data_IF_724657378998
#
_entry.id   IF_724657378998
#
_cell.length_a   1.000
_cell.length_b   1.000
_cell.length_c   1.000
_cell.angle_alpha   90.00
_cell.angle_beta   90.00
_cell.angle_gamma   90.00
#
_symmetry.space_group_name_H-M   'P 1'
#
loop_
_entity.id
_entity.type
_entity.pdbx_description
1 polymer ?
#
# COMPACT_ATOMS: atom_id res chain seq x y z
N UNK A 1 -14.96 13.74 -59.48
CA UNK A 1 -16.49 13.47 -60.58
C UNK A 1 -17.51 12.62 -59.82
N UNK A 2 -18.61 12.53 -59.70
CA UNK A 2 -19.18 12.12 -58.24
C UNK A 2 -20.16 11.05 -58.44
N UNK A 3 -20.65 10.76 -56.99
CA UNK A 3 -22.42 10.35 -56.79
C UNK A 3 -22.08 11.12 -55.14
N UNK A 4 -23.39 11.71 -54.95
CA UNK A 4 -23.39 12.29 -53.59
C UNK A 4 -24.56 11.59 -53.39
N UNK A 5 -24.72 11.28 -51.80
CA UNK A 5 -26.62 11.17 -51.42
C UNK A 5 -26.20 11.60 -49.76
N UNK A 6 -27.02 12.87 -49.59
CA UNK A 6 -27.36 13.36 -48.23
C UNK A 6 -28.18 12.76 -47.76
N UNK A 7 -28.86 12.81 -46.96
CA UNK A 7 -29.91 12.83 -45.56
C UNK A 7 -29.94 11.62 -44.76
N UNK A 8 -30.37 11.61 -43.31
CA UNK A 8 -30.85 13.18 -42.62
C UNK A 8 -30.45 12.98 -41.22
N UNK A 9 -30.51 13.99 -40.02
CA UNK A 9 -30.23 14.19 -39.02
C UNK A 9 -31.46 13.97 -38.21
N UNK A 10 -31.04 13.47 -37.68
CA UNK A 10 -32.69 12.82 -36.55
C UNK A 10 -32.24 13.45 -35.47
N UNK A 11 -32.49 14.24 -34.77
CA UNK A 11 -32.38 15.17 -33.56
C UNK A 11 -33.59 15.01 -32.32
N UNK A 12 -33.74 14.31 -31.28
CA UNK A 12 -34.45 14.18 -30.70
C UNK A 12 -33.95 13.83 -28.97
N UNK A 13 -34.03 15.10 -28.35
CA UNK A 13 -33.70 14.98 -26.73
C UNK A 13 -35.29 14.54 -26.21
N UNK A 14 -35.55 14.75 -24.66
CA UNK A 14 -35.49 13.55 -23.81
C UNK A 14 -36.69 13.05 -23.00
N UNK A 15 -36.77 11.75 -22.78
CA UNK A 15 -37.74 11.28 -21.64
C UNK A 15 -37.35 11.21 -20.41
N UNK A 16 -38.02 11.77 -19.47
CA UNK A 16 -37.84 11.83 -17.79
C UNK A 16 -38.93 10.91 -17.54
N UNK A 17 -38.39 10.60 -16.45
CA UNK A 17 -39.56 9.88 -15.24
C UNK A 17 -39.97 8.11 -15.35
N UNK A 18 -39.92 7.59 -14.56
CA UNK A 18 -40.12 7.84 -12.89
C UNK A 18 -39.51 6.76 -12.18
N UNK A 19 -39.18 7.03 -10.84
CA UNK A 19 -38.97 6.49 -10.04
C UNK A 19 -40.14 5.64 -8.98
N UNK A 20 -40.62 4.72 -8.90
CA UNK A 20 -41.73 3.93 -8.06
C UNK A 20 -41.49 4.45 -6.59
N UNK A 21 -42.40 5.14 -5.55
CA UNK A 21 -42.58 5.18 -4.48
C UNK A 21 -44.06 4.36 -3.62
N UNK A 22 -43.46 3.61 -2.45
CA UNK A 22 -44.89 2.91 -2.21
C UNK A 22 -46.31 3.92 -1.28
N UNK A 23 -47.32 3.63 -1.69
CA UNK A 23 -48.83 3.88 -1.10
C UNK A 23 -48.47 3.44 0.25
N UNK A 24 -48.82 5.06 1.26
CA UNK A 24 -49.39 4.73 2.23
C UNK A 24 -50.83 5.13 2.22
N UNK A 25 -51.91 3.91 2.35
CA UNK A 25 -53.21 4.52 2.14
C UNK A 25 -53.98 4.09 3.97
N UNK A 26 -54.03 4.00 4.88
CA UNK A 26 -54.80 3.78 5.85
C UNK A 26 -56.09 3.93 6.17
N UNK A 27 -56.93 2.85 7.11
CA UNK A 27 -58.11 3.50 7.71
C UNK A 27 -58.85 3.00 8.96
N UNK A 28 -58.64 3.71 9.89
CA UNK A 28 -59.39 3.33 10.66
C UNK A 28 -60.57 4.14 11.77
N UNK A 29 -61.66 4.13 11.21
CA UNK A 29 -62.28 5.03 11.61
C UNK A 29 -63.01 5.43 12.89
N UNK A 30 -63.05 4.05 13.66
CA UNK A 30 -63.30 3.59 14.98
C UNK A 30 -62.30 4.13 16.55
N UNK A 31 -61.37 5.06 15.85
CA UNK A 31 -60.08 5.70 16.78
C UNK A 31 -60.57 6.69 17.70
N UNK A 32 -60.90 7.61 17.33
CA UNK A 32 -61.27 8.87 17.58
C UNK A 32 -61.57 9.39 18.80
N UNK A 33 -62.94 9.40 19.24
CA UNK A 33 -63.76 9.15 20.43
C UNK A 33 -62.77 8.65 21.14
N UNK A 34 -62.85 7.40 21.16
CA UNK A 34 -61.65 7.03 22.41
C UNK A 34 -60.31 7.56 22.54
N UNK A 35 -59.25 8.20 21.25
CA UNK A 35 -58.41 9.03 21.68
C UNK A 35 -58.74 10.56 22.42
N UNK A 36 -59.87 10.90 22.00
CA UNK A 36 -60.82 11.91 22.82
C UNK A 36 -60.33 12.07 23.94
N UNK A 37 -61.22 10.75 24.79
CA UNK A 37 -61.46 10.35 26.03
C UNK A 37 -59.76 10.60 26.70
N UNK A 38 -58.98 9.70 25.84
CA UNK A 38 -57.29 9.53 26.79
C UNK A 38 -56.54 11.04 26.64
N UNK A 39 -56.87 11.91 25.41
CA UNK A 39 -56.19 13.32 25.40
C UNK A 39 -57.08 13.51 26.70
N UNK A 40 -58.24 14.05 26.84
CA UNK A 40 -58.91 14.45 27.93
C UNK A 40 -58.58 14.78 29.31
N UNK A 41 -58.50 12.67 29.42
CA UNK A 41 -58.04 12.50 30.95
C UNK A 41 -56.33 12.77 31.32
N UNK A 42 -55.39 12.94 29.74
CA UNK A 42 -53.81 12.85 29.76
C UNK A 42 -53.89 14.13 30.33
N UNK A 43 -54.39 15.23 29.26
CA UNK A 43 -54.40 17.13 29.62
C UNK A 43 -54.78 17.26 31.82
N UNK A 44 -56.16 16.51 31.78
CA UNK A 44 -56.00 16.91 33.27
C UNK A 44 -55.65 16.59 34.18
N UNK A 45 -54.39 15.47 34.23
CA UNK A 45 -53.57 14.67 35.28
C UNK A 45 -52.09 15.01 34.62
N UNK A 46 -51.76 15.44 33.61
CA UNK A 46 -50.01 15.43 33.71
C UNK A 46 -50.12 17.08 32.84
N UNK A 47 -49.15 17.79 33.69
CA UNK A 47 -48.76 19.43 32.59
C UNK A 47 -48.09 19.50 32.02
N UNK A 48 -47.67 18.04 31.32
CA UNK A 48 -46.60 18.15 29.90
C UNK A 48 -47.21 18.44 29.03
N UNK A 49 -48.42 17.20 28.89
CA UNK A 49 -49.60 17.18 27.93
C UNK A 49 -50.83 18.21 27.74
N UNK A 50 -50.89 19.16 29.00
CA UNK A 50 -51.60 20.02 28.90
C UNK A 50 -50.94 21.38 28.10
N UNK A 51 -49.46 21.42 28.60
CA UNK A 51 -49.15 22.58 27.75
C UNK A 51 -48.73 22.36 26.15
N UNK A 52 -49.27 21.10 26.00
CA UNK A 52 -48.77 20.45 24.70
C UNK A 52 -49.83 20.84 23.72
N UNK A 53 -50.56 20.64 24.37
CA UNK A 53 -52.27 20.77 23.83
C UNK A 53 -52.49 21.85 23.25
N UNK A 54 -51.87 22.64 24.75
CA UNK A 54 -52.48 24.42 24.52
C UNK A 54 -51.88 24.88 23.39
N UNK A 55 -50.58 24.61 23.43
CA UNK A 55 -49.49 24.98 22.12
C UNK A 55 -50.39 24.41 20.64
N UNK A 56 -50.57 23.25 20.77
CA UNK A 56 -51.76 23.08 19.57
C UNK A 56 -53.25 23.85 19.13
N UNK A 57 -53.62 24.08 20.59
CA UNK A 57 -55.14 24.61 20.36
C UNK A 57 -54.74 26.15 19.84
N UNK A 58 -53.61 26.66 20.30
CA UNK A 58 -52.98 28.24 19.54
C UNK A 58 -52.04 27.93 18.61
N UNK A 59 -52.03 26.95 17.98
CA UNK A 59 -51.82 27.04 16.63
C UNK A 59 -50.17 27.31 16.45
N UNK A 60 -49.51 26.84 17.84
CA UNK A 60 -48.10 27.30 17.67
C UNK A 60 -47.63 25.44 17.58
N UNK A 61 -46.92 25.64 16.88
CA UNK A 61 -45.87 23.97 16.02
C UNK A 61 -44.43 23.97 16.67
N UNK A 62 -44.67 23.06 17.56
CA UNK A 62 -43.14 23.13 18.22
C UNK A 62 -41.80 22.87 16.86
N UNK A 63 -40.89 23.57 17.15
CA UNK A 63 -39.76 23.58 16.50
C UNK A 63 -39.17 22.45 16.14
N UNK A 64 -38.66 22.10 14.71
CA UNK A 64 -38.35 20.62 14.60
C UNK A 64 -36.61 20.35 14.95
N UNK A 65 -36.59 18.99 15.59
CA UNK A 65 -35.01 19.34 16.17
C UNK A 65 -33.77 19.57 15.26
N UNK A 66 -32.61 20.41 15.63
CA UNK A 66 -31.69 20.82 14.71
C UNK A 66 -30.99 19.29 14.52
N UNK A 67 -29.96 19.55 13.66
CA UNK A 67 -28.97 18.12 13.36
C UNK A 67 -27.55 18.41 14.41
N UNK A 68 -27.51 17.33 14.92
CA UNK A 68 -25.91 17.09 15.93
C UNK A 68 -25.08 17.90 14.95
N UNK A 69 -24.53 18.62 15.95
CA UNK A 69 -22.64 19.05 14.97
C UNK A 69 -21.82 18.04 15.57
N UNK A 70 -21.52 18.13 14.20
CA UNK A 70 -20.06 16.71 14.07
C UNK A 70 -18.74 17.19 15.49
N UNK A 71 -18.77 16.28 16.25
CA UNK A 71 -17.75 16.34 17.28
C UNK A 71 -16.24 16.08 16.47
N UNK A 72 -15.61 17.14 17.12
CA UNK A 72 -13.95 16.83 16.39
C UNK A 72 -13.44 15.87 17.14
N UNK A 73 -12.87 15.52 16.49
CA UNK A 73 -12.31 13.38 16.22
C UNK A 73 -10.99 14.49 17.57
N UNK A 74 -11.15 13.90 19.22
CA UNK A 74 -9.95 13.24 19.79
C UNK A 74 -8.63 13.15 19.51
N UNK A 75 -7.64 13.36 19.07
CA UNK A 75 -6.60 12.66 19.14
C UNK A 75 -5.96 11.01 19.19
N UNK A 76 -6.06 10.27 18.48
CA UNK A 76 -5.55 8.55 18.62
C UNK A 76 -4.62 9.45 19.83
N UNK A 77 -3.96 8.33 20.87
CA UNK A 77 -2.60 8.08 21.39
C UNK A 77 -1.59 7.93 20.17
N UNK A 78 -0.72 8.47 20.10
CA UNK A 78 0.43 8.24 19.53
C UNK A 78 1.30 7.20 20.29
N UNK A 79 1.01 5.96 19.77
CA UNK A 79 1.90 4.41 20.15
C UNK A 79 3.28 5.38 19.93
N UNK A 80 4.13 4.82 21.11
CA UNK A 80 5.69 5.12 20.72
C UNK A 80 5.98 4.15 19.31
N UNK A 81 6.52 5.17 18.22
CA UNK A 81 7.42 4.24 17.07
C UNK A 81 7.99 3.34 17.60
N UNK A 82 8.04 2.12 17.35
CA UNK A 82 8.53 0.74 17.63
C UNK A 82 9.97 1.24 16.64
N UNK A 83 11.07 0.92 17.07
CA UNK A 83 11.96 1.32 16.87
C UNK A 83 12.40 0.49 15.77
N UNK A 84 12.94 1.51 14.16
CA UNK A 84 13.05 0.57 13.22
C UNK A 84 14.14 0.59 13.12
N UNK A 85 14.57 -0.82 12.72
CA UNK A 85 15.87 -1.42 11.54
C UNK A 85 15.77 -0.70 10.59
N UNK A 86 16.85 -0.23 9.88
CA UNK A 86 16.98 0.37 8.39
C UNK A 86 17.05 -0.91 8.01
N UNK A 87 16.35 -0.86 6.62
CA UNK A 87 16.81 -1.90 5.75
C UNK A 87 18.41 -2.31 5.18
N UNK A 88 18.97 -1.33 5.35
CA UNK A 88 20.50 -2.03 4.57
C UNK A 88 20.84 -2.71 6.06
N UNK A 89 20.69 -2.44 7.18
CA UNK A 89 21.07 -3.47 8.19
C UNK A 89 20.33 -4.62 8.38
N UNK A 90 18.90 -4.79 8.41
CA UNK A 90 18.22 -5.86 7.94
C UNK A 90 19.07 -6.93 7.04
N UNK A 91 19.70 -6.60 5.76
CA UNK A 91 20.09 -7.37 4.90
C UNK A 91 21.59 -7.40 5.35
N UNK A 92 22.12 -6.81 6.35
CA UNK A 92 23.64 -7.24 6.39
C UNK A 92 23.52 -8.37 7.55
N UNK A 93 22.72 -7.79 8.64
CA UNK A 93 22.25 -8.97 9.23
C UNK A 93 21.40 -10.12 9.19
N UNK A 94 20.93 -9.84 8.12
CA UNK A 94 20.42 -11.76 7.63
C UNK A 94 21.49 -11.84 6.78
N UNK A 95 22.68 -11.28 5.64
CA UNK A 95 23.46 -12.27 5.44
C UNK A 95 24.58 -12.69 6.65
N UNK A 96 24.50 -11.83 7.40
CA UNK A 96 25.33 -12.58 8.36
C UNK A 96 25.22 -13.31 9.09
N UNK A 97 23.57 -14.18 9.57
CA UNK A 97 23.11 -14.99 10.31
C UNK A 97 23.10 -16.43 9.07
N UNK A 98 22.88 -16.13 8.27
CA UNK A 98 22.58 -17.00 7.32
C UNK A 98 23.63 -17.37 6.16
N UNK A 99 24.80 -16.63 6.35
CA UNK A 99 26.48 -16.77 5.24
C UNK A 99 27.55 -16.74 6.12
N UNK A 100 27.26 -16.28 7.58
CA UNK A 100 28.76 -15.45 8.04
C UNK A 100 29.15 -14.49 6.74
N UNK A 101 28.87 -13.75 6.45
CA UNK A 101 29.83 -12.47 5.27
C UNK A 101 30.51 -11.26 6.23
N UNK A 102 29.95 -11.31 7.16
CA UNK A 102 30.92 -9.97 8.04
C UNK A 102 32.06 -10.57 8.26
N UNK A 103 31.90 -11.82 9.29
CA UNK A 103 33.23 -13.13 9.55
C UNK A 103 34.10 -13.22 7.99
N UNK A 104 33.42 -13.82 7.21
CA UNK A 104 34.59 -13.97 6.60
C UNK A 104 35.32 -12.48 5.69
N UNK A 105 34.48 -11.70 5.33
CA UNK A 105 35.08 -10.27 5.63
C UNK A 105 36.25 -9.89 6.26
N UNK A 106 36.26 -9.79 7.24
CA UNK A 106 36.36 -9.43 8.47
C UNK A 106 37.79 -10.39 9.40
N UNK A 107 37.82 -11.95 8.15
CA UNK A 107 39.35 -12.36 8.72
C UNK A 107 39.95 -12.18 8.07
N UNK A 108 41.62 -12.38 8.68
CA UNK A 108 42.77 -11.91 7.24
C UNK A 108 43.15 -13.59 6.86
N UNK A 109 43.12 -13.65 6.13
CA UNK A 109 43.20 -14.51 4.72
C UNK A 109 44.89 -14.63 4.99
N UNK A 110 46.25 -14.08 5.04
CA UNK A 110 47.60 -13.44 4.61
C UNK A 110 48.04 -15.01 4.81
N UNK A 111 47.65 -15.41 6.02
CA UNK A 111 48.37 -16.82 6.37
C UNK A 111 47.52 -18.40 6.12
N UNK A 112 46.88 -18.23 4.80
CA UNK A 112 46.02 -19.61 4.07
C UNK A 112 46.73 -19.51 2.67
N UNK A 113 46.56 -20.95 2.47
CA UNK A 113 46.89 -21.12 1.55
C UNK A 113 45.71 -21.54 0.30
N UNK A 114 45.55 -21.23 -0.52
CA UNK A 114 44.67 -20.89 -1.97
C UNK A 114 43.60 -22.56 -1.71
N UNK A 115 43.89 -23.96 -1.15
CA UNK A 115 43.07 -24.62 -1.37
C UNK A 115 42.45 -24.61 0.32
N UNK A 116 43.11 -24.17 1.02
CA UNK A 116 42.12 -24.00 2.62
C UNK A 116 41.09 -22.58 2.62
N UNK A 117 41.39 -21.53 1.71
CA UNK A 117 40.85 -20.58 1.29
C UNK A 117 39.29 -21.30 0.54
N UNK A 118 39.56 -21.66 -0.68
CA UNK A 118 38.40 -22.17 -1.41
C UNK A 118 37.90 -22.93 -0.55
N UNK A 119 38.22 -24.12 0.22
CA UNK A 119 37.16 -24.99 1.00
C UNK A 119 36.10 -24.13 1.73
N UNK A 120 36.47 -23.31 2.64
CA UNK A 120 36.07 -21.92 3.40
C UNK A 120 34.90 -21.42 2.65
N UNK A 121 35.58 -20.89 1.67
CA UNK A 121 34.53 -19.71 0.91
C UNK A 121 33.16 -20.35 -0.13
N UNK A 122 33.74 -21.33 -0.50
CA UNK A 122 32.45 -22.13 -1.03
C UNK A 122 31.06 -22.50 -0.57
N UNK A 123 30.89 -22.82 0.89
CA UNK A 123 29.69 -22.85 2.02
C UNK A 123 29.48 -21.21 1.70
N UNK A 124 30.13 -20.33 2.50
CA UNK A 124 29.48 -18.73 2.41
C UNK A 124 29.03 -18.04 1.30
N UNK A 125 29.64 -18.54 0.18
CA UNK A 125 29.59 -18.03 -1.52
C UNK A 125 27.92 -18.72 -1.47
N UNK A 126 27.92 -20.09 -1.72
CA UNK A 126 26.59 -20.59 -1.65
C UNK A 126 25.38 -20.40 -1.02
N UNK A 127 25.99 -20.13 0.38
CA UNK A 127 24.46 -19.50 1.31
C UNK A 127 24.49 -18.10 0.88
N UNK A 128 25.29 -17.08 0.79
CA UNK A 128 25.14 -15.50 0.34
C UNK A 128 24.45 -15.80 -0.81
N UNK A 129 24.54 -16.41 -1.92
CA UNK A 129 23.91 -16.21 -2.58
C UNK A 129 22.00 -16.92 -2.84
N UNK A 130 22.11 -18.16 -1.85
CA UNK A 130 21.07 -18.22 -1.01
C UNK A 130 20.02 -17.28 -0.74
N UNK A 131 20.97 -16.49 0.26
CA UNK A 131 20.10 -15.22 0.72
C UNK A 131 19.26 -14.44 0.01
N UNK A 132 20.58 -14.24 -1.25
CA UNK A 132 20.15 -13.14 -2.35
C UNK A 132 18.94 -13.39 -3.16
N UNK A 133 19.10 -14.61 -3.61
CA UNK A 133 18.00 -14.85 -4.22
C UNK A 133 16.53 -15.26 -3.78
N UNK A 134 16.76 -15.55 -2.43
CA UNK A 134 15.24 -16.00 -1.76
C UNK A 134 14.75 -14.37 -1.53
N UNK A 135 15.83 -13.29 -0.94
CA UNK A 135 15.22 -11.77 -0.88
C UNK A 135 14.76 -10.75 -1.82
N UNK A 136 15.74 -10.83 -3.07
CA UNK A 136 15.77 -10.20 -4.65
C UNK A 136 15.44 -10.58 -5.39
N UNK A 137 15.56 -12.03 -6.02
CA UNK A 137 15.82 -13.13 -7.06
C UNK A 137 16.55 -11.87 -8.26
N UNK A 138 17.63 -12.12 -8.32
CA UNK A 138 18.63 -11.54 -9.25
C UNK A 138 18.49 -12.02 -9.97
N UNK A 139 18.35 -11.07 -11.44
CA UNK A 139 18.46 -11.10 -13.05
C UNK A 139 19.38 -10.25 -13.63
N UNK A 140 19.69 -11.09 -14.73
CA UNK A 140 20.15 -10.31 -15.79
C UNK A 140 19.30 -8.84 -16.14
N UNK A 141 19.58 -7.43 -16.26
CA UNK A 141 19.26 -6.85 -17.18
C UNK A 141 18.96 -6.87 -18.63
N UNK A 142 20.00 -7.59 -19.63
CA UNK A 142 20.07 -8.14 -21.01
C UNK A 142 20.39 -9.50 -20.54
N UNK A 143 19.45 -10.54 -21.43
CA UNK A 143 19.42 -11.94 -20.99
C UNK A 143 20.59 -12.29 -21.82
N UNK A 144 21.08 -11.65 -23.02
CA UNK A 144 22.04 -11.97 -23.39
C UNK A 144 23.89 -12.27 -23.02
N UNK A 145 24.73 -13.08 -23.35
CA UNK A 145 25.63 -13.79 -23.00
C UNK A 145 26.62 -12.85 -23.04
N UNK A 146 27.45 -12.48 -22.47
CA UNK A 146 29.15 -11.35 -22.55
C UNK A 146 29.41 -11.50 -23.76
N UNK A 147 29.70 -10.52 -24.38
CA UNK A 147 30.61 -10.34 -25.93
C UNK A 147 29.82 -10.80 -26.88
N UNK A 148 28.50 -10.96 -26.83
CA UNK A 148 27.39 -11.05 -27.93
C UNK A 148 26.95 -9.88 -28.67
N UNK A 149 26.57 -9.89 -29.62
CA UNK A 149 25.92 -8.26 -30.00
C UNK A 149 24.44 -8.12 -29.58
N UNK A 150 24.34 -6.94 -29.18
CA UNK A 150 23.22 -6.29 -28.17
C UNK A 150 22.90 -4.56 -28.66
N UNK A 151 21.81 -4.86 -29.45
CA UNK A 151 21.23 -3.43 -29.76
C UNK A 151 20.63 -2.49 -28.71
N UNK A 152 21.04 -1.29 -28.16
CA UNK A 152 20.64 -0.33 -26.93
C UNK A 152 19.63 0.68 -27.92
N UNK A 153 18.41 0.68 -27.37
CA UNK A 153 17.43 1.51 -27.82
C UNK A 153 17.33 2.90 -27.51
N UNK A 154 17.10 3.61 -28.78
CA UNK A 154 17.11 5.21 -28.41
C UNK A 154 15.88 5.45 -27.17
N UNK A 155 16.65 6.29 -26.67
CA UNK A 155 16.53 6.81 -25.18
C UNK A 155 16.09 5.91 -23.98
N UNK A 156 17.11 4.82 -24.07
CA UNK A 156 17.29 4.05 -23.24
C UNK A 156 17.71 4.62 -21.50
N UNK A 157 17.15 3.87 -20.56
CA UNK A 157 18.14 3.97 -19.18
C UNK A 157 18.60 4.14 -18.64
N UNK A 158 19.99 5.28 -18.50
CA UNK A 158 20.95 5.29 -18.07
C UNK A 158 21.12 4.17 -16.72
N UNK A 159 20.30 4.29 -15.81
CA UNK A 159 21.07 3.16 -14.93
C UNK A 159 20.61 2.07 -15.49
N UNK A 160 20.30 1.46 -16.77
CA UNK A 160 20.01 0.32 -16.96
C UNK A 160 21.25 -0.26 -17.96
N UNK A 161 21.33 0.59 -19.26
CA UNK A 161 22.76 0.65 -19.94
C UNK A 161 23.60 1.84 -19.82
N UNK A 162 25.08 1.35 -19.62
CA UNK A 162 26.36 2.46 -19.28
C UNK A 162 26.78 2.09 -20.76
N UNK A 163 26.47 3.14 -21.52
CA UNK A 163 27.94 2.86 -22.81
C UNK A 163 29.15 3.26 -22.80
N UNK A 164 29.72 2.57 -23.17
CA UNK A 164 31.69 2.41 -23.02
C UNK A 164 31.83 2.61 -24.67
N UNK A 165 33.13 2.86 -24.28
CA UNK A 165 33.94 3.52 -25.94
C UNK A 165 33.25 4.52 -26.86
N UNK A 166 33.84 4.40 -28.04
CA UNK A 166 33.93 5.75 -29.31
C UNK A 166 31.92 5.99 -29.49
N UNK A 167 31.80 7.10 -28.82
CA UNK A 167 29.96 7.04 -29.50
C UNK A 167 29.90 8.27 -30.57
N UNK A 168 29.94 7.36 -31.51
CA UNK A 168 29.60 8.58 -32.67
C UNK A 168 28.27 7.71 -32.91
N UNK A 169 27.21 9.05 -33.56
CA UNK A 169 26.29 9.47 -34.23
C UNK A 169 25.27 9.38 -32.55
N UNK A 170 23.67 9.03 -33.50
CA UNK A 170 22.59 9.34 -32.33
C UNK A 170 22.12 7.99 -31.92
N UNK A 171 21.39 7.56 -31.37
CA UNK A 171 21.39 6.21 -30.90
C UNK A 171 19.67 5.72 -32.01
N UNK A 172 19.51 4.50 -32.39
CA UNK A 172 19.71 3.24 -31.25
C UNK A 172 21.29 2.96 -31.94
N UNK A 173 21.97 2.68 -30.67
CA UNK A 173 23.56 2.08 -30.42
C UNK A 173 23.46 0.75 -30.90
N UNK A 174 24.52 0.33 -31.35
CA UNK A 174 24.58 -1.09 -31.61
C UNK A 174 25.91 -1.58 -31.03
N UNK A 175 26.35 -2.81 -29.81
CA UNK A 175 27.91 -2.69 -29.45
C UNK A 175 27.65 -4.20 -28.97
N UNK A 176 29.11 -4.55 -28.27
CA UNK A 176 29.05 -6.12 -27.78
C UNK A 176 28.65 -5.57 -26.43
N UNK A 177 27.95 -6.37 -25.54
CA UNK A 177 27.45 -6.48 -24.15
C UNK A 177 28.84 -6.97 -23.44
N UNK A 178 29.10 -6.49 -22.53
CA UNK A 178 30.78 -6.64 -21.87
C UNK A 178 30.12 -6.79 -20.63
N UNK A 179 29.04 -6.50 -20.11
CA UNK A 179 28.54 -7.01 -18.89
C UNK A 179 26.96 -6.94 -18.76
N UNK A 180 26.31 -8.18 -18.40
CA UNK A 180 24.65 -7.88 -18.67
C UNK A 180 24.01 -7.16 -17.63
N UNK A 181 24.69 -6.77 -16.83
CA UNK A 181 23.82 -6.07 -15.72
C UNK A 181 23.13 -6.59 -14.55
N UNK A 182 22.83 -5.99 -13.34
CA UNK A 182 21.82 -6.87 -12.43
C UNK A 182 20.67 -5.83 -12.21
N UNK A 183 19.65 -7.02 -12.28
CA UNK A 183 18.59 -5.86 -11.51
C UNK A 183 17.82 -7.17 -10.50
N UNK A 184 17.03 -6.44 -9.29
CA UNK A 184 16.36 -7.55 -8.73
C UNK A 184 14.73 -7.50 -9.40
N UNK A 185 14.20 -8.25 -9.38
CA UNK A 185 12.84 -8.69 -9.05
C UNK A 185 11.99 -9.01 -8.31
N UNK A 186 12.35 -8.58 -7.14
CA UNK A 186 11.52 -8.71 -5.88
C UNK A 186 12.14 -7.80 -5.16
N UNK A 187 11.59 -7.49 -3.82
CA UNK A 187 12.70 -6.76 -2.66
C UNK A 187 11.90 -7.28 -1.60
N UNK A 188 12.27 -8.83 -0.63
CA UNK A 188 11.41 -9.31 0.29
C UNK A 188 12.45 -9.43 2.05
N UNK A 189 12.72 -8.22 2.67
CA UNK A 189 13.43 -7.97 3.54
C UNK A 189 12.90 -8.79 4.79
N UNK A 190 13.29 -9.54 5.86
CA UNK A 190 12.46 -9.82 7.27
C UNK A 190 12.45 -8.50 8.01
N UNK A 191 10.99 -8.38 8.58
CA UNK A 191 10.41 -7.52 9.73
C UNK A 191 11.40 -7.53 10.73
N UNK A 192 11.75 -6.25 11.18
CA UNK A 192 12.81 -6.64 12.33
C UNK A 192 11.56 -5.93 13.70
N UNK A 193 11.37 -6.61 14.79
CA UNK A 193 11.50 -6.76 16.08
C UNK A 193 12.45 -6.83 17.07
N UNK A 194 12.89 -5.72 17.80
CA UNK A 194 13.65 -5.39 18.81
C UNK A 194 14.06 -3.81 19.32
N UNK A 195 14.81 -3.80 20.20
CA UNK A 195 15.50 -2.71 21.17
C UNK A 195 16.20 -2.08 19.80
N UNK A 196 15.77 -0.44 20.50
CA UNK A 196 16.77 0.61 19.91
C UNK A 196 18.48 -0.24 19.73
N UNK A 197 18.62 -0.87 20.73
CA UNK A 197 20.07 -1.05 20.81
C UNK A 197 20.04 -2.37 19.91
N UNK A 198 19.59 -3.35 20.24
CA UNK A 198 19.40 -4.30 18.43
C UNK A 198 19.27 -3.52 17.33
N UNK A 199 18.45 -3.18 17.19
CA UNK A 199 18.14 -2.22 15.90
C UNK A 199 19.57 -2.09 14.94
N UNK A 200 20.89 -1.76 15.68
CA UNK A 200 21.81 -1.60 15.16
C UNK A 200 23.04 -2.71 15.66
N UNK A 201 22.62 -3.83 15.86
CA UNK A 201 23.31 -4.96 16.61
C UNK A 201 23.75 -5.91 15.18
N UNK A 202 24.08 -6.33 14.54
CA UNK A 202 24.01 -7.49 13.17
C UNK A 202 24.26 -9.26 13.75
N UNK A 203 24.80 -9.16 14.65
CA UNK A 203 25.14 -10.70 15.23
C UNK A 203 25.22 -10.01 17.12
N UNK A 204 24.65 -10.93 18.05
CA UNK A 204 25.14 -11.06 18.98
C UNK A 204 26.64 -11.39 19.39
N UNK A 205 26.92 -11.10 20.10
CA UNK A 205 27.78 -12.31 21.10
C UNK A 205 27.76 -13.19 21.98
N UNK A 206 28.33 -14.03 21.38
CA UNK A 206 28.42 -15.66 21.65
C UNK A 206 29.24 -15.22 23.08
N UNK A 207 28.73 -15.68 24.66
CA UNK A 207 29.50 -16.32 25.67
C UNK A 207 28.89 -17.40 26.59
N UNK A 208 30.16 -17.94 26.65
CA UNK A 208 29.56 -19.47 27.14
C UNK A 208 29.87 -19.09 28.74
N UNK A 209 28.79 -19.87 29.64
CA UNK A 209 28.92 -19.53 31.10
C UNK A 209 29.05 -20.55 31.59
N UNK A 210 29.64 -20.73 32.86
CA UNK A 210 30.29 -22.21 33.55
C UNK A 210 29.11 -22.12 34.59
#
# INVERSE_FOLDING_TARGET
MPEERVTSVDNRPPSRATRAFPRLQGHHCMGRLAAAFRIFFKTLFDAKTSALVGDLLLGRSSPAPSPPIAATPVPKPIEPAKPKQSEAVTLLATLQREARLIDFLKEDLSGYADEQIGAAVREIHRDAAQVLERLFAIRPVVEEAEGTPVDVPAGFDAAQYRLTGKRAGSPPYRGLLQHHGWRTTKCELPSFAGSETAATTLAPAEVQVD
#
